data_IF_509995973076
#
_entry.id   IF_509995973076
#
_cell.length_a   1.000
_cell.length_b   1.000
_cell.length_c   1.000
_cell.angle_alpha   90.00
_cell.angle_beta   90.00
_cell.angle_gamma   90.00
#
_symmetry.space_group_name_H-M   'P 1'
#
loop_
_entity.id
_entity.type
_entity.pdbx_description
1 polymer ?
#
# COMPACT_ATOMS: atom_id res chain seq x y z
N UNK A 1 -11.27 -0.23 -7.88
CA UNK A 1 -10.76 -0.68 -6.28
C UNK A 1 -9.49 -0.85 -6.64
N UNK A 2 -8.44 -0.10 -5.39
CA UNK A 2 -6.74 -0.73 -5.78
C UNK A 2 -6.63 -1.36 -4.66
N UNK A 3 -6.59 -3.00 -4.03
CA UNK A 3 -6.51 -3.69 -2.70
C UNK A 3 -4.92 -3.41 -2.42
N UNK A 4 -4.73 -3.07 -1.33
CA UNK A 4 -3.24 -3.02 -0.45
C UNK A 4 -3.29 -3.69 0.09
N UNK A 5 -1.65 -4.97 0.17
CA UNK A 5 -1.87 -5.42 1.16
C UNK A 5 -0.38 -5.09 1.81
N UNK A 6 0.07 -5.57 3.52
CA UNK A 6 0.95 -5.80 3.91
C UNK A 6 1.92 -6.80 4.57
N UNK A 7 3.01 -7.25 4.50
CA UNK A 7 3.15 -8.51 4.97
C UNK A 7 4.20 -8.13 5.42
N UNK A 8 4.69 -9.20 6.55
CA UNK A 8 5.96 -9.19 7.61
C UNK A 8 6.65 -10.44 7.53
N UNK A 9 7.73 -10.48 6.48
CA UNK A 9 8.53 -11.35 6.67
C UNK A 9 9.71 -11.34 7.68
N UNK A 10 9.58 -10.56 8.56
CA UNK A 10 10.81 -10.41 9.37
C UNK A 10 10.44 -11.06 10.55
N UNK A 11 11.14 -11.91 11.69
CA UNK A 11 11.19 -12.43 12.88
C UNK A 11 10.32 -11.58 14.42
N UNK A 12 10.28 -10.44 13.82
CA UNK A 12 9.94 -9.28 14.97
C UNK A 12 8.45 -8.41 14.45
N UNK A 13 7.80 -8.22 15.68
CA UNK A 13 6.53 -7.07 15.39
C UNK A 13 6.89 -6.13 14.85
N UNK A 14 5.96 -5.33 14.07
CA UNK A 14 6.52 -4.52 13.43
C UNK A 14 5.11 -3.52 13.22
N UNK A 15 5.26 -2.30 13.11
CA UNK A 15 4.29 -1.24 13.46
C UNK A 15 4.47 -0.31 12.11
N UNK A 16 3.44 -0.51 11.23
CA UNK A 16 4.00 0.29 9.61
C UNK A 16 2.49 1.19 9.50
N UNK A 17 3.18 2.47 9.66
CA UNK A 17 2.27 3.81 9.35
C UNK A 17 2.48 3.72 7.89
N UNK A 18 0.77 3.73 7.46
CA UNK A 18 0.53 3.72 6.03
C UNK A 18 -0.49 4.95 5.58
N UNK A 19 -0.15 5.81 5.11
CA UNK A 19 -0.83 6.84 4.58
C UNK A 19 -1.22 6.61 2.75
N UNK A 20 -2.21 7.22 2.37
CA UNK A 20 -2.41 7.33 0.75
C UNK A 20 -2.85 8.84 0.73
N UNK A 21 -2.47 9.52 -0.11
CA UNK A 21 -3.04 10.65 -0.90
C UNK A 21 -3.24 10.73 -2.54
N UNK A 22 -4.12 11.49 -2.92
CA UNK A 22 -4.52 11.62 -4.01
C UNK A 22 -4.82 13.03 -4.37
N UNK A 23 -4.30 13.78 -5.16
CA UNK A 23 -4.63 15.34 -5.73
C UNK A 23 -3.95 16.52 -4.82
N UNK A 24 -3.15 15.83 -3.30
CA UNK A 24 -2.65 16.47 -2.39
C UNK A 24 -3.78 15.85 -0.92
N UNK A 25 -4.72 15.77 -1.14
CA UNK A 25 -5.39 15.01 -0.02
C UNK A 25 -5.17 13.96 0.54
N UNK A 26 -4.96 13.00 1.76
CA UNK A 26 -4.75 12.39 2.18
C UNK A 26 -5.85 11.23 2.45
N UNK A 27 -6.16 10.46 1.89
CA UNK A 27 -7.31 9.53 1.79
C UNK A 27 -7.82 8.30 3.26
N UNK A 28 -6.71 7.97 3.44
CA UNK A 28 -6.32 6.66 4.19
C UNK A 28 -4.66 7.27 4.86
N UNK A 29 -4.70 7.37 6.03
CA UNK A 29 -3.78 7.12 7.06
C UNK A 29 -3.98 5.98 8.58
N UNK A 30 -3.40 5.48 8.61
CA UNK A 30 -3.59 3.96 9.59
C UNK A 30 -2.51 3.41 9.74
N UNK A 31 -2.12 2.96 11.06
CA UNK A 31 -0.93 2.29 11.78
C UNK A 31 -1.20 0.50 11.66
N UNK A 32 -0.65 0.02 10.87
CA UNK A 32 -0.96 -1.43 10.89
C UNK A 32 0.17 -2.28 11.83
N UNK A 33 0.17 -2.96 12.41
CA UNK A 33 1.03 -3.86 13.27
C UNK A 33 0.71 -5.22 13.03
N UNK A 34 2.04 -5.80 12.23
CA UNK A 34 1.87 -7.22 11.85
C UNK A 34 2.72 -7.90 13.10
N UNK A 35 2.61 -9.02 13.33
CA UNK A 35 3.48 -10.16 13.91
C UNK A 35 4.38 -11.02 12.56
N UNK A 36 5.47 -11.44 13.29
CA UNK A 36 6.07 -12.20 12.37
C UNK A 36 5.65 -13.37 11.53
N UNK A 37 5.66 -13.37 10.06
CA UNK A 37 4.95 -14.17 9.16
C UNK A 37 3.63 -12.72 9.07
N UNK A 38 3.09 -12.39 9.45
CA UNK A 38 1.78 -11.96 9.70
C UNK A 38 1.84 -11.40 7.87
N UNK A 39 0.29 -11.15 7.40
CA UNK A 39 0.04 -11.02 6.39
C UNK A 39 -1.25 -10.04 6.55
N UNK A 40 -1.68 -8.87 6.44
CA UNK A 40 -2.86 -8.08 6.46
C UNK A 40 -3.03 -7.15 5.42
N UNK A 41 -4.33 -7.35 5.04
CA UNK A 41 -5.07 -6.62 4.25
C UNK A 41 -5.73 -5.38 4.24
N UNK A 42 -4.57 -4.08 4.48
CA UNK A 42 -4.47 -2.81 4.49
C UNK A 42 -5.55 -2.25 3.62
N UNK A 43 -6.53 -1.12 4.16
CA UNK A 43 -7.85 -0.95 2.96
C UNK A 43 -7.51 -0.97 1.90
N UNK A 44 -8.62 -1.21 1.01
CA UNK A 44 -8.85 -1.21 -0.31
C UNK A 44 -8.93 -0.03 -0.85
N UNK A 45 -8.30 0.98 -1.69
CA UNK A 45 -8.89 2.04 -2.64
C UNK A 45 -10.27 1.95 -3.04
N UNK A 46 -10.95 2.02 -1.90
CA UNK A 46 -12.97 2.72 -2.50
C UNK A 46 -12.70 4.28 -2.50
N UNK A 47 -12.15 4.78 -3.48
CA UNK A 47 -13.14 5.65 -4.01
C UNK A 47 -13.95 5.12 -5.31
N UNK A 48 -15.20 4.51 -4.81
CA UNK A 48 -16.02 3.86 -5.87
C UNK A 48 -16.02 4.19 -7.34
N UNK A 49 -15.04 5.67 -7.35
CA UNK A 49 -14.71 6.24 -8.87
C UNK A 49 -13.08 6.19 -8.40
N UNK A 50 -12.33 5.49 -8.44
CA UNK A 50 -10.92 5.84 -8.71
C UNK A 50 -10.82 5.79 -10.48
N UNK A 51 -10.83 7.46 -10.41
CA UNK A 51 -10.44 7.95 -12.01
C UNK A 51 -9.67 7.20 -12.79
N UNK A 52 -9.74 7.24 -14.29
CA UNK A 52 -8.19 6.79 -14.51
C UNK A 52 -7.48 7.95 -14.85
N UNK A 53 -6.36 7.93 -14.89
CA UNK A 53 -5.13 8.52 -15.11
C UNK A 53 -5.16 9.67 -13.34
N UNK A 54 -6.05 8.73 -12.48
CA UNK A 54 -5.24 9.73 -11.12
C UNK A 54 -4.21 8.99 -10.44
N UNK A 55 -3.45 9.49 -9.89
CA UNK A 55 -1.84 8.94 -9.41
C UNK A 55 -2.57 9.14 -8.03
N UNK A 56 -2.29 7.93 -7.08
CA UNK A 56 -2.49 7.70 -5.88
C UNK A 56 -0.75 7.79 -5.24
N UNK A 57 -0.67 8.72 -4.15
CA UNK A 57 0.82 8.64 -3.82
C UNK A 57 0.36 7.59 -2.36
N UNK A 58 1.14 6.53 -2.66
CA UNK A 58 1.53 5.97 -1.06
C UNK A 58 2.61 6.17 -0.42
N UNK A 59 2.50 6.22 0.81
CA UNK A 59 3.54 5.89 1.49
C UNK A 59 3.29 5.27 2.63
N UNK A 60 4.47 4.53 2.73
CA UNK A 60 4.85 3.63 4.55
C UNK A 60 5.97 4.06 4.86
N UNK A 61 5.43 4.13 6.49
CA UNK A 61 6.87 4.45 7.26
C UNK A 61 6.74 3.10 8.54
N UNK A 62 7.68 2.93 8.57
CA UNK A 62 8.20 1.70 9.65
C UNK A 62 9.78 2.14 10.60
N UNK A 63 9.53 2.59 11.95
CA UNK A 63 11.02 3.42 12.16
C UNK A 63 11.23 4.26 11.54
N UNK A 64 12.55 4.70 11.52
CA UNK A 64 13.18 5.72 10.20
C UNK A 64 13.00 5.58 8.97
N UNK A 65 12.85 4.20 8.41
CA UNK A 65 12.42 3.32 7.25
C UNK A 65 11.22 4.58 6.40
N UNK A 66 11.27 4.81 5.34
CA UNK A 66 9.97 5.33 4.55
C UNK A 66 10.03 4.75 3.06
N UNK A 67 9.01 4.08 2.60
CA UNK A 67 8.81 4.02 1.15
C UNK A 67 7.61 4.88 0.48
N UNK A 68 8.11 5.35 -0.68
CA UNK A 68 6.89 6.03 -1.21
C UNK A 68 6.73 5.76 -2.00
N UNK A 69 5.74 5.47 -3.23
CA UNK A 69 5.06 5.03 -4.06
C UNK A 69 4.21 5.54 -5.07
N UNK A 70 4.49 5.97 -6.17
CA UNK A 70 2.98 6.58 -6.60
C UNK A 70 2.37 5.29 -7.93
N UNK A 71 0.98 5.53 -7.62
CA UNK A 71 0.18 4.56 -8.48
C UNK A 71 -0.57 5.31 -9.32
N UNK A 72 -0.33 4.64 -10.27
CA UNK A 72 -1.54 5.99 -11.50
C UNK A 72 -2.39 4.37 -11.72
N UNK A 73 -3.66 4.89 -11.48
CA UNK A 73 -4.69 4.10 -12.13
C UNK A 73 -5.06 4.11 -13.55
N UNK A 74 -5.01 3.32 -14.55
CA UNK A 74 -4.88 3.37 -15.90
C UNK A 74 -6.42 2.99 -16.12
N UNK A 75 -7.13 2.99 -17.13
CA UNK A 75 -8.20 2.75 -17.40
C UNK A 75 -8.84 1.54 -17.42
N UNK A 76 -7.33 0.64 -17.89
CA UNK A 76 -7.46 -1.05 -17.88
C UNK A 76 -7.85 -1.40 -15.91
N UNK A 77 -7.12 -0.37 -15.35
CA UNK A 77 -6.56 -0.99 -13.82
C UNK A 77 -7.92 -0.28 -13.44
N UNK A 78 -8.72 0.54 -13.29
CA UNK A 78 -9.64 0.97 -13.54
C UNK A 78 -11.15 -0.08 -13.28
N UNK A 79 -11.39 -0.70 -14.65
CA UNK A 79 -12.06 -1.76 -15.18
C UNK A 79 -11.55 -3.24 -14.41
N UNK A 80 -10.26 -3.37 -14.27
CA UNK A 80 -9.95 -4.87 -13.87
C UNK A 80 -9.25 -5.15 -12.17
N UNK A 81 -9.15 -3.79 -11.49
CA UNK A 81 -8.42 -3.66 -10.31
C UNK A 81 -7.30 -3.43 -10.20
N UNK A 82 -6.54 -3.00 -10.08
CA UNK A 82 -5.18 -2.95 -9.60
C UNK A 82 -4.34 -3.08 -8.52
N UNK A 83 -3.20 -3.81 -7.97
CA UNK A 83 -3.21 -4.30 -6.49
C UNK A 83 -1.65 -3.63 -6.16
N UNK A 84 -1.71 -3.36 -5.08
CA UNK A 84 -0.23 -2.70 -4.33
C UNK A 84 0.14 -3.54 -2.98
N UNK A 85 1.20 -3.79 -2.87
CA UNK A 85 1.53 -4.65 -1.76
C UNK A 85 2.93 -4.12 -0.97
N UNK A 86 2.83 -3.68 -0.31
CA UNK A 86 4.06 -3.19 1.04
C UNK A 86 4.51 -4.48 1.78
N UNK A 87 5.87 -4.82 1.38
CA UNK A 87 6.35 -5.76 2.34
C UNK A 87 7.40 -5.24 3.58
N UNK A 88 6.90 -5.42 4.82
CA UNK A 88 8.20 -5.57 5.93
C UNK A 88 9.14 -6.69 5.16
N UNK A 89 10.66 -6.40 5.39
CA UNK A 89 11.56 -7.85 4.70
C UNK A 89 12.06 -8.01 5.58
N UNK A 90 12.76 -9.25 5.60
CA UNK A 90 13.54 -9.94 6.84
C UNK A 90 14.98 -9.53 7.21
N UNK A 91 15.35 -8.11 6.46
CA UNK A 91 16.04 -6.77 7.46
C UNK A 91 15.56 -5.79 7.98
N UNK A 92 14.36 -6.04 8.40
CA UNK A 92 13.62 -4.93 8.95
C UNK A 92 13.03 -3.85 8.04
N UNK A 93 13.59 -4.05 6.64
CA UNK A 93 13.10 -2.99 5.75
C UNK A 93 11.88 -2.94 5.18
N UNK A 94 11.48 -1.83 4.50
CA UNK A 94 10.25 -1.63 4.26
C UNK A 94 10.38 -1.91 2.34
N UNK A 95 9.13 -2.47 1.54
CA UNK A 95 9.52 -2.54 0.10
C UNK A 95 8.09 -2.29 -0.47
N UNK A 96 7.47 -1.69 -1.69
CA UNK A 96 6.61 -1.49 -2.05
C UNK A 96 6.38 -2.04 -3.65
N UNK A 97 5.60 -2.98 -3.84
CA UNK A 97 5.51 -3.73 -5.00
C UNK A 97 4.39 -2.99 -5.95
N UNK A 98 4.12 -2.77 -7.10
CA UNK A 98 2.44 -2.58 -7.26
C UNK A 98 2.59 -2.96 -8.66
N UNK A 99 1.07 -4.28 -8.64
CA UNK A 99 1.34 -5.05 -9.92
C UNK A 99 -0.56 -4.87 -10.58
N UNK A 100 -0.42 -4.77 -11.63
CA UNK A 100 -1.75 -4.69 -12.30
C UNK A 100 -2.44 -6.58 -11.88
N UNK A 101 -4.15 -6.09 -11.59
CA UNK A 101 -4.57 -7.50 -11.15
C UNK A 101 -4.94 -8.33 -12.38
N UNK A 102 -4.82 -9.49 -12.85
CA UNK A 102 -4.73 -10.19 -13.80
C UNK A 102 -6.52 -9.87 -14.64
#
# INVERSE_FOLDING_TARGET
MVPMHVANHDDANHTVRVSVHAHGDALLDEDVTLAPGERERVTTLATTNADAGTTYRVKARMNDERVVRNVTVTKAAAERGTSATLVVTDSGGLRCDVAASP
#
